data_IF_697753289844
#
_entry.id   IF_697753289844
#
_cell.length_a   1.000
_cell.length_b   1.000
_cell.length_c   1.000
_cell.angle_alpha   90.00
_cell.angle_beta   90.00
_cell.angle_gamma   90.00
#
_symmetry.space_group_name_H-M   'P 1'
#
loop_
_entity.id
_entity.type
_entity.pdbx_description
1 polymer ?
#
# COMPACT_ATOMS: atom_id res chain seq x y z
N UNK A 1 13.85 -12.88 25.39
CA UNK A 1 12.32 -13.32 25.10
C UNK A 1 11.90 -12.84 26.01
N UNK A 2 10.79 -11.84 25.71
CA UNK A 2 9.62 -11.74 26.58
C UNK A 2 8.83 -10.31 25.58
N UNK A 3 8.39 -10.44 24.61
CA UNK A 3 7.15 -9.79 23.66
C UNK A 3 6.11 -10.12 24.87
N UNK A 4 5.57 -8.59 25.18
CA UNK A 4 4.60 -9.22 25.41
C UNK A 4 3.53 -7.58 25.42
N UNK A 5 3.18 -7.63 24.36
CA UNK A 5 1.16 -7.91 24.79
C UNK A 5 0.39 -6.86 24.86
N UNK A 6 0.09 -5.59 24.15
CA UNK A 6 -0.56 -4.62 23.80
C UNK A 6 -0.08 -4.19 22.53
N UNK A 7 -0.98 -4.00 21.58
CA UNK A 7 -2.52 -4.17 21.53
C UNK A 7 -2.93 -4.49 20.18
N UNK A 8 -3.35 -6.30 20.41
CA UNK A 8 -3.54 -6.55 18.87
C UNK A 8 -5.25 -6.74 19.20
N UNK A 9 -6.35 -6.45 19.66
CA UNK A 9 -7.54 -6.28 20.04
C UNK A 9 -8.38 -5.39 18.88
N UNK A 10 -8.42 -4.42 18.36
CA UNK A 10 -9.23 -4.05 17.82
C UNK A 10 -9.56 -4.44 16.26
N UNK A 11 -9.25 -5.79 16.01
CA UNK A 11 -10.06 -6.37 14.91
C UNK A 11 -11.39 -7.36 15.26
N UNK A 12 -12.10 -7.56 16.26
CA UNK A 12 -12.38 -8.42 16.90
C UNK A 12 -13.90 -8.01 17.10
N UNK A 13 -14.21 -6.56 17.44
CA UNK A 13 -15.37 -6.52 17.92
C UNK A 13 -16.51 -4.95 16.72
N UNK A 14 -16.36 -5.32 15.58
CA UNK A 14 -17.25 -4.30 14.54
C UNK A 14 -17.99 -4.59 13.64
N UNK A 15 -19.12 -5.49 13.98
CA UNK A 15 -20.11 -5.54 13.13
C UNK A 15 -21.29 -4.87 12.50
N UNK A 16 -20.07 -3.53 12.05
CA UNK A 16 -20.95 -2.39 11.81
C UNK A 16 -20.11 -1.53 10.69
N UNK A 17 -19.48 -2.62 9.05
CA UNK A 17 -19.36 -1.98 8.35
C UNK A 17 -20.26 -2.68 7.19
N UNK A 18 -21.49 -2.76 7.65
CA UNK A 18 -22.24 -4.22 6.27
C UNK A 18 -23.36 -2.78 5.54
N UNK A 19 -22.97 -1.71 5.53
CA UNK A 19 -23.84 -0.88 4.23
C UNK A 19 -22.92 -0.42 2.97
N UNK A 20 -21.69 -0.29 2.95
CA UNK A 20 -20.98 0.50 1.66
C UNK A 20 -20.45 -0.61 1.63
N UNK A 21 -21.00 -1.96 1.83
CA UNK A 21 -19.65 -3.45 1.19
C UNK A 21 -20.28 -3.59 -0.33
N UNK A 22 -21.37 -3.68 -0.81
CA UNK A 22 -21.97 -4.53 -1.39
C UNK A 22 -21.99 -4.11 -3.38
N UNK A 23 -21.04 -2.75 -3.12
CA UNK A 23 -20.69 -1.77 -4.57
C UNK A 23 -19.34 -2.93 -4.70
N UNK A 24 -19.02 -2.30 -4.06
CA UNK A 24 -17.10 -2.35 -3.99
C UNK A 24 -16.81 -4.14 -3.92
N UNK A 25 -17.52 -4.21 -3.30
CA UNK A 25 -16.67 -6.22 -3.25
C UNK A 25 -17.65 -6.92 -4.66
N UNK A 26 -18.52 -6.36 -5.45
CA UNK A 26 -18.99 -6.93 -6.78
C UNK A 26 -17.71 -6.58 -7.87
N UNK A 27 -17.28 -5.43 -7.77
CA UNK A 27 -15.85 -5.09 -7.88
C UNK A 27 -14.70 -5.25 -8.25
N UNK A 28 -14.37 -5.78 -6.99
CA UNK A 28 -13.17 -6.48 -6.40
C UNK A 28 -13.09 -7.87 -6.74
N UNK A 29 -14.19 -8.03 -6.98
CA UNK A 29 -14.07 -9.77 -7.34
C UNK A 29 -13.99 -9.90 -8.72
N UNK A 30 -14.34 -8.78 -9.71
CA UNK A 30 -14.81 -9.00 -11.01
C UNK A 30 -12.89 -8.34 -11.44
N UNK A 31 -12.44 -7.51 -10.55
CA UNK A 31 -11.05 -7.25 -10.46
C UNK A 31 -10.16 -8.06 -10.23
N UNK A 32 -10.41 -9.01 -9.61
CA UNK A 32 -9.32 -10.33 -9.30
C UNK A 32 -9.70 -11.00 -10.89
N UNK A 33 -10.60 -11.42 -11.27
CA UNK A 33 -10.35 -12.01 -12.36
C UNK A 33 -9.67 -11.01 -13.60
N UNK A 34 -8.94 -10.20 -13.67
CA UNK A 34 -8.75 -9.41 -14.88
C UNK A 34 -7.32 -9.01 -14.02
N UNK A 35 -6.46 -9.44 -13.23
CA UNK A 35 -4.85 -9.52 -12.89
C UNK A 35 -4.26 -10.41 -13.57
N UNK A 36 -3.96 -9.90 -15.04
CA UNK A 36 -3.05 -10.80 -15.87
C UNK A 36 -1.79 -11.10 -15.65
N UNK A 37 -0.94 -10.54 -14.20
CA UNK A 37 0.45 -10.61 -13.85
C UNK A 37 0.51 -9.65 -12.95
N UNK A 38 1.65 -9.80 -12.33
CA UNK A 38 1.90 -8.60 -11.08
C UNK A 38 2.30 -7.55 -11.72
N UNK A 39 3.38 -7.54 -12.68
CA UNK A 39 3.48 -6.31 -13.16
C UNK A 39 2.48 -5.37 -13.95
N UNK A 40 1.28 -6.08 -14.07
CA UNK A 40 -0.01 -5.26 -14.85
C UNK A 40 -0.65 -4.36 -13.54
N UNK A 41 -0.70 -5.77 -12.62
CA UNK A 41 -0.99 -5.03 -11.35
C UNK A 41 -0.50 -3.55 -10.38
N UNK A 42 0.50 -3.69 -10.35
CA UNK A 42 1.41 -2.73 -9.69
C UNK A 42 0.92 -1.21 -10.73
N UNK A 43 1.66 -1.71 -11.66
CA UNK A 43 1.44 -0.67 -12.50
C UNK A 43 0.20 -0.10 -12.60
N UNK A 44 -1.41 -0.55 -12.88
CA UNK A 44 -2.63 -0.54 -12.60
C UNK A 44 -2.95 0.37 -11.05
N UNK A 45 -2.15 -0.43 -10.25
CA UNK A 45 -2.49 0.38 -9.09
C UNK A 45 -1.55 2.00 -8.70
N UNK A 46 -0.35 1.82 -9.54
CA UNK A 46 0.51 3.28 -9.68
C UNK A 46 0.05 4.22 -10.39
N UNK A 47 -0.60 3.75 -11.50
CA UNK A 47 -1.47 5.06 -12.61
C UNK A 47 -2.61 5.44 -11.68
N UNK A 48 -3.60 4.57 -10.71
CA UNK A 48 -4.83 5.04 -10.46
C UNK A 48 -4.23 6.20 -9.15
N UNK A 49 -3.29 5.70 -8.14
CA UNK A 49 -2.12 6.79 -7.32
C UNK A 49 -2.14 8.03 -7.75
N UNK A 50 -1.61 7.87 -8.91
CA UNK A 50 -1.29 8.95 -9.54
C UNK A 50 -1.99 10.17 -10.44
N UNK A 51 -2.96 9.45 -10.86
CA UNK A 51 -4.02 10.51 -11.00
C UNK A 51 -5.02 11.13 -10.20
N UNK A 52 -5.07 9.97 -8.40
CA UNK A 52 -5.40 10.60 -7.72
C UNK A 52 -5.03 11.50 -6.92
N UNK A 53 -3.60 11.66 -6.82
CA UNK A 53 -2.47 12.61 -6.93
C UNK A 53 -1.75 13.10 -7.82
N UNK A 54 -1.74 13.65 -8.22
CA UNK A 54 -0.88 14.74 -9.76
C UNK A 54 0.36 15.01 -8.75
N UNK A 55 1.28 15.38 -9.07
CA UNK A 55 2.72 15.97 -9.08
C UNK A 55 2.80 16.91 -8.45
N UNK A 56 1.71 17.54 -9.02
CA UNK A 56 1.88 19.49 -8.46
C UNK A 56 0.38 19.71 -7.16
N UNK A 57 0.17 18.26 -6.79
CA UNK A 57 -0.77 18.36 -5.67
C UNK A 57 -0.35 18.73 -4.97
N UNK A 58 -0.87 19.76 -3.98
CA UNK A 58 -0.60 21.26 -3.10
C UNK A 58 -0.93 19.95 -1.61
N UNK A 59 -0.16 20.05 -0.76
CA UNK A 59 -0.88 19.44 0.88
C UNK A 59 -1.89 19.25 1.22
N UNK A 60 -2.31 18.60 1.84
CA UNK A 60 -4.25 18.46 2.02
C UNK A 60 -4.13 18.61 3.39
N UNK A 61 -4.54 19.61 4.08
CA UNK A 61 -4.63 19.65 5.80
C UNK A 61 -6.10 19.86 6.35
N UNK A 62 -7.03 19.54 4.96
CA UNK A 62 -8.40 19.11 5.43
C UNK A 62 -8.60 17.28 6.00
N UNK A 63 -8.61 17.12 7.11
CA UNK A 63 -8.89 16.23 7.76
C UNK A 63 -9.84 15.30 6.81
N UNK A 64 -11.01 15.70 6.54
CA UNK A 64 -11.64 14.34 5.83
C UNK A 64 -11.32 14.67 4.25
N UNK A 65 -11.03 15.53 3.62
CA UNK A 65 -10.20 14.92 2.23
C UNK A 65 -8.81 14.27 2.74
N UNK A 66 -8.17 14.47 3.33
CA UNK A 66 -6.78 13.61 4.16
C UNK A 66 -7.47 12.29 4.26
N UNK A 67 -8.34 11.83 4.74
CA UNK A 67 -9.06 10.98 5.28
C UNK A 67 -9.05 10.31 4.07
N UNK A 68 -10.21 10.50 3.12
CA UNK A 68 -10.67 10.49 1.93
C UNK A 68 -9.59 10.06 0.99
N UNK A 69 -8.32 10.54 0.97
CA UNK A 69 -7.57 10.55 0.09
C UNK A 69 -6.18 9.11 0.61
N UNK A 70 -6.18 9.06 1.85
CA UNK A 70 -5.27 7.74 1.96
C UNK A 70 -6.03 6.70 2.26
N UNK A 71 -7.60 6.42 2.47
CA UNK A 71 -8.11 5.82 2.33
C UNK A 71 -8.22 5.03 1.01
N UNK A 72 -8.35 5.66 -0.52
CA UNK A 72 -8.66 5.94 -1.50
C UNK A 72 -7.06 4.92 -2.35
N UNK A 73 -6.06 5.56 -1.45
CA UNK A 73 -4.46 4.67 -1.83
C UNK A 73 -4.60 3.35 -0.94
N UNK A 74 -5.09 3.59 0.53
CA UNK A 74 -5.39 2.21 1.32
C UNK A 74 -5.91 0.68 0.39
N UNK A 75 -6.95 1.29 -0.58
CA UNK A 75 -7.95 0.36 -1.21
C UNK A 75 -6.79 0.14 -2.35
N UNK A 76 -6.15 0.72 -3.51
CA UNK A 76 -5.29 0.50 -4.57
C UNK A 76 -4.63 -0.23 -3.71
N UNK A 77 -3.66 0.03 -2.80
CA UNK A 77 -2.70 -0.91 -1.91
C UNK A 77 -3.12 -2.60 -1.40
N UNK A 78 -4.29 -2.55 -1.26
CA UNK A 78 -4.98 -3.49 -0.96
C UNK A 78 -5.23 -4.38 -1.43
N UNK A 79 -5.81 -3.79 -3.01
CA UNK A 79 -5.80 -4.61 -3.97
C UNK A 79 -4.72 -5.39 -4.55
N UNK A 80 -3.31 -4.80 -4.56
CA UNK A 80 -2.46 -5.23 -5.36
C UNK A 80 -1.98 -5.94 -3.90
N UNK A 81 -1.68 -6.32 -2.79
CA UNK A 81 -1.56 -7.09 -1.82
C UNK A 81 -2.61 -8.39 -2.36
N UNK A 82 -4.11 -8.15 -2.10
CA UNK A 82 -4.72 -9.14 -2.78
C UNK A 82 -4.81 -9.69 -3.90
N UNK A 83 -4.11 -9.52 -4.51
CA UNK A 83 -3.55 -9.91 -5.95
C UNK A 83 -2.27 -11.07 -5.90
N UNK A 84 -1.54 -10.31 -5.27
CA UNK A 84 0.09 -11.37 -4.97
C UNK A 84 -0.51 -12.22 -4.02
N UNK A 85 -1.41 -12.75 -3.37
CA UNK A 85 -2.50 -13.74 -2.88
C UNK A 85 -2.24 -14.89 -4.17
N UNK A 86 -2.81 -14.25 -4.94
CA UNK A 86 -3.56 -15.69 -6.39
C UNK A 86 -2.19 -15.60 -7.19
N UNK A 87 -1.11 -15.00 -7.04
CA UNK A 87 -0.03 -15.40 -7.76
C UNK A 87 0.60 -16.81 -7.08
N UNK A 88 1.28 -17.41 -8.09
CA UNK A 88 2.13 -18.19 -7.88
C UNK A 88 4.11 -18.40 -8.11
N UNK A 89 4.57 -18.69 -7.64
CA UNK A 89 6.01 -18.76 -7.75
C UNK A 89 6.69 -19.07 -9.01
N UNK A 90 7.57 -18.93 -10.17
CA UNK A 90 8.03 -19.78 -11.03
C UNK A 90 6.89 -19.74 -12.05
N UNK A 91 5.20 -18.55 -12.40
CA UNK A 91 4.74 -18.30 -13.85
C UNK A 91 5.43 -17.33 -14.37
N UNK A 92 5.47 -17.95 -15.85
CA UNK A 92 6.43 -17.12 -16.65
C UNK A 92 5.59 -15.94 -16.86
N UNK A 93 4.36 -15.71 -16.71
CA UNK A 93 3.56 -14.64 -17.14
C UNK A 93 3.62 -13.66 -16.26
N UNK A 94 4.41 -13.80 -15.07
CA UNK A 94 4.15 -12.68 -13.54
C UNK A 94 4.76 -11.57 -14.11
N UNK A 95 5.70 -11.24 -15.11
CA UNK A 95 6.38 -10.31 -15.30
C UNK A 95 5.87 -9.48 -16.31
N UNK A 96 4.42 -9.75 -17.31
CA UNK A 96 4.12 -9.26 -18.34
C UNK A 96 3.57 -7.95 -18.24
N UNK A 97 3.54 -7.17 -18.32
CA UNK A 97 2.98 -5.55 -18.24
C UNK A 97 1.77 -5.38 -18.89
N UNK A 98 0.60 -4.39 -18.64
CA UNK A 98 -0.42 -3.62 -19.30
C UNK A 98 -0.69 -3.96 -20.56
N UNK A 99 0.74 -3.40 -21.36
CA UNK A 99 0.94 -3.65 -22.61
C UNK A 99 1.21 -4.71 -23.57
N UNK A 100 1.57 -5.87 -22.55
CA UNK A 100 2.18 -6.89 -22.96
C UNK A 100 3.58 -7.16 -23.05
N UNK A 101 4.28 -5.91 -22.53
CA UNK A 101 5.57 -6.17 -22.35
C UNK A 101 6.68 -7.17 -21.24
N UNK A 102 7.06 -8.04 -21.33
CA UNK A 102 7.94 -8.99 -20.51
C UNK A 102 9.19 -8.46 -20.25
N UNK A 103 9.07 -7.97 -18.80
CA UNK A 103 10.13 -7.20 -18.10
C UNK A 103 10.86 -8.21 -17.59
N UNK A 104 11.78 -8.07 -17.20
CA UNK A 104 13.21 -8.78 -16.13
C UNK A 104 12.63 -8.08 -14.52
N UNK A 105 13.50 -8.64 -14.22
CA UNK A 105 13.48 -8.60 -12.53
C UNK A 105 14.05 -7.02 -12.03
N UNK A 106 15.06 -6.11 -13.05
CA UNK A 106 14.66 -4.87 -13.16
C UNK A 106 13.99 -4.14 -13.29
N UNK A 107 13.17 -4.07 -14.27
CA UNK A 107 12.03 -3.60 -14.65
C UNK A 107 10.91 -3.40 -13.64
N UNK A 108 10.89 -4.82 -13.36
CA UNK A 108 9.55 -5.32 -12.59
C UNK A 108 9.79 -4.39 -11.32
N UNK A 109 11.09 -4.63 -10.47
CA UNK A 109 11.41 -3.85 -9.39
C UNK A 109 11.50 -2.12 -9.77
N UNK A 110 11.47 -1.79 -10.39
CA UNK A 110 11.31 -0.47 -10.89
C UNK A 110 9.81 0.32 -10.26
N UNK A 111 9.16 -0.25 -11.07
CA UNK A 111 7.58 -0.84 -10.51
C UNK A 111 6.51 -0.57 -9.38
N UNK A 112 7.51 -2.06 -9.04
CA UNK A 112 6.87 -2.00 -6.98
C UNK A 112 7.81 -0.50 -6.29
N UNK A 113 9.44 -0.25 -7.06
CA UNK A 113 9.99 0.93 -6.10
C UNK A 113 8.80 2.35 -6.07
N UNK A 114 8.37 2.53 -7.74
CA UNK A 114 7.82 3.63 -8.09
C UNK A 114 6.09 3.66 -7.53
N UNK A 115 5.53 2.48 -7.43
CA UNK A 115 3.90 2.33 -6.54
C UNK A 115 4.21 2.58 -5.45
N UNK A 116 5.40 2.25 -4.61
CA UNK A 116 5.39 2.90 -3.35
C UNK A 116 6.17 4.21 -2.90
N UNK A 117 6.81 4.80 -3.94
CA UNK A 117 6.89 5.89 -4.21
C UNK A 117 5.86 6.87 -3.78
N UNK A 118 4.68 6.50 -4.26
CA UNK A 118 3.41 7.02 -4.96
C UNK A 118 2.92 7.11 -3.79
N UNK A 119 2.87 5.64 -2.85
CA UNK A 119 2.26 5.93 -1.83
C UNK A 119 2.76 6.87 -0.73
N UNK A 120 4.16 6.74 -0.36
CA UNK A 120 4.57 7.80 0.42
C UNK A 120 4.61 8.85 0.30
N UNK A 121 4.47 9.74 -1.77
CA UNK A 121 4.08 11.04 -1.73
C UNK A 121 2.49 11.32 -0.79
N UNK A 122 1.51 10.03 -1.05
CA UNK A 122 0.18 10.96 -0.34
C UNK A 122 0.09 10.86 0.88
N UNK A 123 1.18 10.07 1.83
CA UNK A 123 1.17 10.12 2.98
C UNK A 123 1.97 11.30 3.64
N UNK A 124 2.87 11.50 2.88
CA UNK A 124 3.63 12.74 2.92
C UNK A 124 2.53 14.06 2.73
N UNK A 125 1.75 14.19 1.98
CA UNK A 125 0.83 15.19 1.22
C UNK A 125 -0.14 15.71 2.68
N UNK A 126 -0.71 14.24 3.11
CA UNK A 126 -1.45 14.70 4.35
C UNK A 126 -1.06 14.83 5.76
N UNK A 127 0.04 14.75 5.99
CA UNK A 127 1.01 15.08 7.22
C UNK A 127 0.31 15.95 7.85
N UNK A 128 -0.28 17.17 7.16
CA UNK A 128 -0.58 18.42 8.12
C UNK A 128 -2.29 18.95 8.64
N UNK A 129 -2.61 17.38 7.99
CA UNK A 129 -4.31 17.39 8.60
C UNK A 129 -4.06 17.20 10.45
N UNK A 130 -3.13 16.62 11.01
CA UNK A 130 -3.00 16.64 12.26
C UNK A 130 -4.07 15.15 12.81
N UNK A 131 -4.57 14.59 12.60
CA UNK A 131 -5.98 13.74 12.25
C UNK A 131 -5.33 12.56 12.69
N UNK A 132 -5.86 12.02 13.83
CA UNK A 132 -5.77 10.64 14.37
C UNK A 132 -6.57 8.97 13.56
N UNK A 133 -7.58 9.57 12.91
CA UNK A 133 -7.86 8.52 12.03
C UNK A 133 -6.79 8.49 10.59
N UNK A 134 -6.19 9.77 10.08
CA UNK A 134 -5.54 9.69 8.99
C UNK A 134 -3.97 9.29 9.26
N UNK A 135 -3.58 9.47 10.85
CA UNK A 135 -2.76 8.66 11.20
C UNK A 135 -2.70 6.99 11.02
N UNK A 136 -3.72 6.68 11.69
CA UNK A 136 -4.32 5.19 12.08
C UNK A 136 -4.43 4.56 9.87
N UNK A 137 -4.76 5.73 9.40
CA UNK A 137 -4.58 5.15 7.48
C UNK A 137 -3.51 5.00 7.19
N UNK A 138 -2.85 5.86 7.66
CA UNK A 138 -1.04 5.42 7.70
C UNK A 138 -0.54 4.43 8.16
N UNK A 139 -0.22 4.36 9.09
CA UNK A 139 -0.15 2.93 9.55
C UNK A 139 -0.67 1.70 9.17
N UNK A 140 -1.78 1.37 8.72
CA UNK A 140 -2.21 0.31 8.24
C UNK A 140 -1.68 0.03 6.87
N UNK A 141 -1.48 1.39 5.75
CA UNK A 141 -1.35 1.52 4.68
C UNK A 141 0.34 0.70 4.62
N UNK A 142 1.10 1.53 5.71
CA UNK A 142 2.43 0.93 6.02
C UNK A 142 2.43 -0.76 6.03
N UNK A 143 1.65 -1.20 6.97
CA UNK A 143 1.73 -2.73 7.63
C UNK A 143 1.11 -3.59 6.22
N UNK A 144 0.43 -2.93 4.68
CA UNK A 144 0.28 -3.11 3.70
C UNK A 144 1.26 -3.63 3.07
N UNK A 145 2.03 -2.53 3.15
CA UNK A 145 3.88 -2.54 1.98
C UNK A 145 4.39 -4.13 2.61
N UNK A 146 4.47 -3.76 4.12
CA UNK A 146 5.38 -5.32 4.67
C UNK A 146 4.81 -6.02 4.23
N UNK A 147 3.51 -6.60 4.09
CA UNK A 147 2.60 -7.81 3.83
C UNK A 147 2.97 -8.22 1.79
N UNK A 148 3.25 -6.97 1.38
CA UNK A 148 3.21 -7.39 -0.18
C UNK A 148 4.57 -7.61 -0.61
N UNK A 149 5.60 -6.73 0.47
CA UNK A 149 7.18 -7.08 0.33
C UNK A 149 6.74 -8.55 0.97
N UNK A 150 6.95 -9.08 1.50
CA UNK A 150 6.74 -10.66 2.05
C UNK A 150 6.10 -11.28 0.77
N UNK A 151 5.20 -11.04 -0.35
CA UNK A 151 4.51 -11.55 -0.77
C UNK A 151 5.61 -11.63 -2.38
N UNK A 152 6.23 -10.38 -2.51
CA UNK A 152 6.89 -10.70 -3.44
C UNK A 152 8.49 -11.21 -3.45
N UNK A 153 8.42 -11.31 -2.07
CA UNK A 153 9.90 -12.58 -2.13
C UNK A 153 9.07 -13.84 -2.28
N UNK A 154 7.99 -14.32 -1.92
CA UNK A 154 7.22 -15.59 -2.52
C UNK A 154 7.10 -15.77 -3.65
N UNK A 155 6.62 -14.92 -4.37
CA UNK A 155 6.33 -15.08 -5.79
C UNK A 155 7.20 -14.22 -6.92
N UNK A 156 7.86 -13.67 -6.49
CA UNK A 156 9.00 -13.11 -7.19
C UNK A 156 10.72 -13.19 -6.84
N UNK A 157 11.25 -13.85 -6.06
CA UNK A 157 12.59 -13.96 -5.33
C UNK A 157 13.44 -12.77 -6.15
N UNK A 158 13.67 -13.69 -7.56
CA UNK A 158 15.00 -12.23 -8.22
C UNK A 158 14.15 -10.61 -8.10
N UNK A 159 12.83 -10.64 -7.99
CA UNK A 159 13.32 -9.04 -7.42
C UNK A 159 13.07 -8.82 -6.28
N UNK A 160 12.24 -9.32 -5.27
CA UNK A 160 12.75 -9.37 -4.10
C UNK A 160 14.30 -8.87 -3.21
N UNK A 161 15.07 -9.53 -3.94
CA UNK A 161 16.57 -9.64 -3.56
C UNK A 161 16.89 -8.41 -4.00
N UNK A 162 17.03 -7.41 -4.77
CA UNK A 162 17.11 -5.97 -5.88
C UNK A 162 17.32 -5.14 -4.29
N UNK A 163 18.71 -4.81 -4.07
CA UNK A 163 18.62 -3.52 -3.02
C UNK A 163 17.29 -2.45 -2.97
N UNK A 164 17.30 -2.21 -4.14
CA UNK A 164 16.21 -0.74 -4.58
C UNK A 164 14.91 -1.36 -3.84
N UNK A 165 14.33 -2.65 -4.04
CA UNK A 165 12.95 -2.86 -3.32
C UNK A 165 12.88 -2.93 -1.71
N UNK A 166 14.29 -3.60 -1.11
CA UNK A 166 14.45 -3.86 0.38
C UNK A 166 14.49 -2.28 0.79
N UNK A 167 15.60 -1.50 -0.03
CA UNK A 167 15.49 0.08 0.66
C UNK A 167 14.15 0.40 0.50
N UNK A 168 13.33 0.50 -0.73
CA UNK A 168 12.23 1.02 -0.68
C UNK A 168 11.04 0.61 0.28
N UNK A 169 10.35 -0.56 0.60
CA UNK A 169 10.17 -1.15 1.57
C UNK A 169 10.46 -0.11 2.90
N UNK A 170 11.83 -0.11 3.41
CA UNK A 170 12.26 0.20 4.62
C UNK A 170 12.11 2.05 4.38
N UNK A 171 12.70 2.60 3.70
CA UNK A 171 12.06 4.17 3.16
C UNK A 171 10.86 4.40 3.61
N UNK A 172 9.75 3.45 2.97
CA UNK A 172 8.23 4.21 3.43
C UNK A 172 7.89 3.77 4.74
N UNK A 173 8.23 2.47 5.63
CA UNK A 173 8.16 2.13 6.60
C UNK A 173 8.55 3.29 7.56
N UNK A 174 9.69 3.81 7.38
CA UNK A 174 10.35 4.94 8.19
C UNK A 174 9.89 6.10 8.03
N UNK A 175 9.36 6.81 6.68
CA UNK A 175 8.53 7.61 6.15
C UNK A 175 7.58 7.76 7.16
N UNK A 176 6.13 6.94 6.86
CA UNK A 176 5.06 6.74 7.64
C UNK A 176 5.12 6.61 9.34
N UNK A 177 6.08 6.09 9.77
CA UNK A 177 5.89 6.13 11.31
C UNK A 177 6.29 7.33 11.71
N UNK A 178 7.62 8.39 10.84
CA UNK A 178 7.86 9.72 11.38
C UNK A 178 6.74 10.90 11.11
N UNK A 179 5.92 10.32 9.68
CA UNK A 179 4.76 11.30 9.50
C UNK A 179 3.61 10.96 10.76
N UNK A 180 3.36 9.82 11.17
CA UNK A 180 2.41 9.43 12.44
C UNK A 180 2.64 10.11 13.83
N UNK A 181 3.90 9.70 14.11
CA UNK A 181 4.44 10.71 15.21
C UNK A 181 4.54 12.21 15.13
N UNK A 182 4.44 12.65 13.76
CA UNK A 182 4.46 13.78 13.77
C UNK A 182 2.80 14.58 13.61
N UNK A 183 2.00 13.89 13.22
CA UNK A 183 0.55 14.04 13.85
C UNK A 183 0.11 13.64 14.97
N UNK A 184 0.46 12.52 15.95
CA UNK A 184 -0.60 12.61 17.47
C UNK A 184 0.69 13.20 17.89
N UNK A 185 1.68 13.87 17.67
CA UNK A 185 2.23 14.91 18.95
C UNK A 185 3.33 13.76 20.32
N UNK A 186 3.85 14.43 20.58
CA UNK A 186 4.80 13.65 21.86
C UNK A 186 4.01 13.17 22.82
N UNK A 187 2.86 12.94 22.85
CA UNK A 187 1.91 12.85 24.18
C UNK A 187 1.76 11.19 24.08
N UNK A 188 1.59 10.65 22.73
CA UNK A 188 1.41 9.33 22.84
C UNK A 188 2.73 8.49 22.24
N UNK A 189 3.92 9.18 22.83
CA UNK A 189 5.36 8.03 22.62
C UNK A 189 4.78 7.12 24.12
N UNK A 190 5.03 6.07 23.47
CA UNK A 190 4.78 5.24 24.79
C UNK A 190 6.00 4.49 25.27
N UNK A 191 6.72 4.83 25.71
CA UNK A 191 7.76 4.73 26.57
C UNK A 191 7.69 3.20 27.29
#
# INVERSE_FOLDING_TARGET
MLFSRAAFSILALSPFIGVFASTSTRIELQRRQNASSMAAVFSDAQSKIDTLIPIDTQPISDPELALTTMSQVFDYTNIVTAAMDTFNGGDENLLIDLDGKKLDDVQMSEKVVQLWQSIGRAASLVKGSGSGSVATMIQVTALTIGLCADDISRVAEGVAKLPNVLEAAKTNQELMTGIVDSMLGPEFNLD
#
